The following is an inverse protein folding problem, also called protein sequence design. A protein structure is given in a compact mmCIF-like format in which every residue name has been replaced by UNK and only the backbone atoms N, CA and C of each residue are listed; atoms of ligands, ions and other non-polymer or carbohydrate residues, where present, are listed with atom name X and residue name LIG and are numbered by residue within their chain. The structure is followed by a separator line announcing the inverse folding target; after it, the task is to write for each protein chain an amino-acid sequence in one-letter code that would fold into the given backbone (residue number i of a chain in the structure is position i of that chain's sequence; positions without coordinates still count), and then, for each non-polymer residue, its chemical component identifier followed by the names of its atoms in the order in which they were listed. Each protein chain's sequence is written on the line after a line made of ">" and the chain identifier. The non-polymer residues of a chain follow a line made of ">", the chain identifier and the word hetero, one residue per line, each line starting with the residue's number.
data_IF_685993658021
#
_entry.id   IF_685993658021
#
_cell.length_a   1.000
_cell.length_b   1.000
_cell.length_c   1.000
_cell.angle_alpha   90.00
_cell.angle_beta   90.00
_cell.angle_gamma   90.00
#
_symmetry.space_group_name_H-M   'P 1'
#
loop_
_entity.id
_entity.type
_entity.pdbx_description
1 polymer ?
#
# COMPACT_ATOMS: atom_id res chain seq x y z
N UNK A 1 -1.86 20.63 -1.01
CA UNK A 1 -3.35 20.75 0.21
C UNK A 1 -4.34 19.56 -0.77
N UNK A 2 -4.21 18.76 -1.34
CA UNK A 2 -5.12 17.92 -1.92
C UNK A 2 -4.66 16.13 -1.75
N UNK A 3 -3.37 15.66 -1.02
CA UNK A 3 -2.91 14.72 -1.23
C UNK A 3 -3.23 13.82 0.27
N UNK A 4 -3.60 14.21 1.31
CA UNK A 4 -4.35 13.19 2.32
C UNK A 4 -5.79 12.62 2.51
N UNK A 5 -6.80 12.82 1.45
CA UNK A 5 -7.77 12.34 1.77
C UNK A 5 -8.14 11.19 1.49
N UNK A 6 -7.08 9.69 0.91
CA UNK A 6 -7.34 8.36 0.18
C UNK A 6 -7.42 7.67 1.83
N UNK A 7 -8.03 7.90 2.99
CA UNK A 7 -8.13 7.47 3.99
C UNK A 7 -9.64 7.19 4.68
N UNK A 8 -10.71 7.68 3.89
CA UNK A 8 -12.34 7.24 4.96
C UNK A 8 -13.17 7.08 3.30
N UNK A 9 -13.33 6.55 3.04
CA UNK A 9 -14.83 5.80 2.47
C UNK A 9 -14.61 5.79 0.61
N UNK A 10 -13.05 5.03 0.63
CA UNK A 10 -13.07 4.39 -0.67
C UNK A 10 -13.43 3.44 -2.00
N UNK A 11 -14.59 3.70 -2.41
CA UNK A 11 -14.54 2.87 -3.71
C UNK A 11 -13.65 1.83 -4.27
N UNK A 12 -13.38 0.16 -4.19
CA UNK A 12 -12.61 -0.45 -5.27
C UNK A 12 -11.71 0.39 -6.49
N UNK A 13 -10.36 1.08 -6.68
CA UNK A 13 -10.28 1.59 -8.03
C UNK A 13 -10.11 1.13 -9.09
N UNK A 14 -9.95 1.23 -10.35
CA UNK A 14 -9.09 0.40 -11.03
C UNK A 14 -7.84 0.69 -11.60
N UNK A 15 -6.97 -0.11 -12.40
CA UNK A 15 -5.76 -0.01 -12.81
C UNK A 15 -5.38 1.56 -13.27
N UNK A 16 -5.66 1.82 -14.77
CA UNK A 16 -5.75 3.34 -15.41
C UNK A 16 -5.95 4.51 -14.22
N UNK A 17 -6.94 4.74 -13.60
CA UNK A 17 -7.23 5.89 -12.45
C UNK A 17 -6.55 5.74 -10.90
N UNK A 18 -6.03 4.61 -11.09
CA UNK A 18 -5.00 4.59 -10.24
C UNK A 18 -3.53 4.99 -10.40
N UNK A 19 -3.29 4.46 -11.84
CA UNK A 19 -2.28 5.18 -12.33
C UNK A 19 -2.26 6.45 -12.58
N UNK A 20 -3.12 7.03 -12.81
CA UNK A 20 -3.37 8.80 -12.76
C UNK A 20 -3.05 9.35 -11.60
N UNK A 21 -3.81 8.76 -10.37
CA UNK A 21 -4.16 9.12 -9.39
C UNK A 21 -2.14 9.14 -8.29
N UNK A 22 -1.73 8.32 -8.71
CA UNK A 22 -0.15 8.34 -8.48
C UNK A 22 1.18 8.88 -9.14
N UNK A 23 0.11 9.30 -10.44
CA UNK A 23 1.03 9.99 -11.76
C UNK A 23 2.46 9.12 -12.13
N UNK A 24 1.86 7.78 -12.38
CA UNK A 24 3.13 7.10 -12.99
C UNK A 24 1.97 6.23 -13.92
N UNK A 25 2.97 5.52 -14.97
CA UNK A 25 2.19 4.96 -16.03
C UNK A 25 1.80 3.14 -15.56
N UNK A 26 0.48 2.42 -15.91
CA UNK A 26 0.34 1.73 -15.34
C UNK A 26 1.46 0.52 -15.70
N UNK A 27 1.99 0.54 -16.10
CA UNK A 27 3.06 -0.71 -15.81
C UNK A 27 4.01 -0.50 -15.27
N UNK A 28 4.47 0.25 -14.33
CA UNK A 28 4.75 0.62 -13.35
C UNK A 28 3.65 -0.03 -11.71
N UNK A 29 2.58 0.19 -11.70
CA UNK A 29 1.66 -0.65 -11.43
C UNK A 29 1.63 -1.84 -11.28
N UNK A 30 1.44 -2.37 -12.27
CA UNK A 30 1.86 -3.84 -12.84
C UNK A 30 2.70 -4.33 -11.96
N UNK A 31 4.05 -3.73 -12.44
CA UNK A 31 5.11 -4.01 -11.89
C UNK A 31 5.27 -4.09 -10.41
N UNK A 32 5.05 -3.53 -9.50
CA UNK A 32 4.47 -3.70 -7.93
C UNK A 32 3.49 -4.45 -7.62
N UNK A 33 2.32 -5.06 -8.53
CA UNK A 33 1.52 -6.32 -8.86
C UNK A 33 2.56 -7.61 -8.82
N UNK A 34 3.18 -7.19 -9.70
CA UNK A 34 4.00 -8.92 -10.29
C UNK A 34 5.27 -8.78 -8.94
N UNK A 35 5.63 -7.81 -8.11
CA UNK A 35 6.58 -8.16 -7.03
C UNK A 35 5.57 -8.55 -5.89
N UNK A 36 4.21 -8.41 -5.76
CA UNK A 36 3.11 -8.85 -4.47
C UNK A 36 3.05 -7.80 -3.63
N UNK A 37 3.09 -6.34 -4.35
CA UNK A 37 2.61 -5.29 -3.41
C UNK A 37 1.80 -5.26 -2.87
N UNK A 38 0.96 -5.29 -4.20
CA UNK A 38 -1.18 -5.55 -4.36
C UNK A 38 -1.45 -6.87 -4.74
N UNK A 39 -2.54 -7.48 -4.51
CA UNK A 39 -2.96 -8.64 -4.76
C UNK A 39 -4.61 -7.91 -5.35
N UNK A 40 -4.43 -7.27 -6.36
CA UNK A 40 -5.60 -6.98 -6.94
C UNK A 40 -6.54 -7.79 -7.76
N UNK A 41 -8.12 -7.43 -7.51
CA UNK A 41 -9.08 -8.02 -7.81
C UNK A 41 -9.67 -8.22 -9.35
N UNK A 42 -9.59 -9.26 -10.24
CA UNK A 42 -9.94 -9.18 -11.62
C UNK A 42 -11.41 -9.18 -11.77
N UNK A 43 -11.63 -8.40 -12.70
CA UNK A 43 -12.90 -7.53 -13.41
C UNK A 43 -13.37 -8.63 -14.03
N UNK A 44 -15.11 -9.11 -14.54
CA UNK A 44 -15.57 -9.43 -15.01
C UNK A 44 -15.18 -9.39 -16.91
N UNK A 45 -15.33 -7.76 -16.61
CA UNK A 45 -14.91 -7.02 -18.06
C UNK A 45 -13.41 -6.54 -18.67
N UNK A 46 -12.70 -7.91 -17.99
CA UNK A 46 -10.97 -7.54 -18.38
C UNK A 46 -10.44 -6.42 -17.26
N UNK A 47 -9.28 -6.58 -16.42
CA UNK A 47 -8.78 -5.38 -15.98
C UNK A 47 -8.42 -5.84 -14.17
N UNK A 48 -7.97 -4.54 -13.34
CA UNK A 48 -8.13 -5.01 -12.08
C UNK A 48 -8.62 -3.67 -11.27
N UNK A 49 -9.26 -4.55 -10.03
CA UNK A 49 -9.44 -3.28 -8.82
C UNK A 49 -8.72 -3.57 -7.81
N UNK A 50 -8.45 -2.29 -7.19
CA UNK A 50 -7.57 -2.43 -6.00
C UNK A 50 -8.39 -1.74 -4.23
N UNK A 51 -8.45 -2.97 -3.58
CA UNK A 51 -9.11 -2.44 -2.40
C UNK A 51 -8.03 -1.02 -1.98
N UNK A 52 -8.91 -0.37 -0.90
CA UNK A 52 -8.04 1.24 -0.32
C UNK A 52 -6.49 0.46 0.35
N UNK A 53 -6.79 -0.32 0.92
CA UNK A 53 -5.72 -0.85 1.49
C UNK A 53 -4.03 -1.01 0.38
N UNK A 54 -4.58 -1.58 -0.67
CA UNK A 54 -3.85 -1.85 -1.39
C UNK A 54 -3.18 -0.87 -2.24
N UNK A 55 -4.52 0.52 -2.56
CA UNK A 55 -3.68 1.86 -3.13
C UNK A 55 -3.15 2.45 -2.53
N UNK A 56 -3.58 1.82 -1.14
CA UNK A 56 -2.08 2.97 -0.28
C UNK A 56 -1.28 2.76 -0.49
N UNK A 57 -1.04 1.12 -0.82
CA UNK A 57 0.01 0.47 -0.11
C UNK A 57 1.14 0.71 -1.57
N UNK A 58 0.63 0.40 -2.35
CA UNK A 58 1.57 1.07 -4.03
C UNK A 58 2.08 2.60 -3.76
N UNK A 59 0.70 3.54 -3.04
CA UNK A 59 1.40 4.71 -2.77
C UNK A 59 2.34 5.19 -2.46
N UNK A 60 2.03 4.33 -1.45
CA UNK A 60 3.75 4.22 -0.26
C UNK A 60 5.20 4.02 -1.31
N UNK A 61 5.21 2.86 -1.97
CA UNK A 61 6.20 2.50 -2.42
C UNK A 61 6.41 3.36 -3.56
N UNK A 62 5.15 3.68 -4.37
CA UNK A 62 5.69 4.79 -5.46
C UNK A 62 6.57 6.24 -5.19
N UNK A 63 6.03 6.56 -3.69
CA UNK A 63 6.15 7.78 -3.29
C UNK A 63 7.99 7.37 -2.39
N UNK A 64 7.86 6.13 -2.05
CA UNK A 64 9.49 5.66 -1.65
C UNK A 64 10.44 5.63 -2.52
N UNK A 65 10.16 4.73 -3.56
CA UNK A 65 10.54 5.03 -5.17
C UNK A 65 11.36 6.18 -5.70
N UNK A 66 10.53 7.10 -5.72
CA UNK A 66 10.79 8.91 -5.68
C UNK A 66 11.61 9.50 -5.06
N UNK A 67 11.49 9.51 -3.69
CA UNK A 67 12.01 10.10 -2.77
C UNK A 67 13.03 9.63 -2.14
N UNK A 68 13.92 8.34 -2.48
CA UNK A 68 14.85 7.99 -2.70
C UNK A 68 15.95 7.61 -3.75
N UNK A 69 15.35 7.56 -4.67
CA UNK A 69 15.99 7.18 -6.14
C UNK A 69 15.64 5.91 -6.26
N UNK A 70 15.01 4.72 -5.74
CA UNK A 70 14.93 3.47 -5.73
C UNK A 70 14.23 2.51 -6.55
N UNK A 71 14.64 1.33 -6.99
CA UNK A 71 13.74 0.72 -8.17
C UNK A 71 12.59 0.14 -7.34
N UNK A 72 11.79 -0.24 -8.39
CA UNK A 72 10.48 -0.74 -7.31
C UNK A 72 10.70 -2.03 -6.72
N UNK A 73 11.18 -3.27 -6.68
CA UNK A 73 11.48 -4.28 -5.83
C UNK A 73 12.24 -3.53 -5.03
N UNK A 74 13.13 -2.72 -4.41
CA UNK A 74 13.43 -1.87 -3.25
C UNK A 74 12.51 -1.72 -2.58
N UNK A 75 11.99 -0.71 -3.28
CA UNK A 75 10.77 0.17 -2.30
C UNK A 75 9.06 -0.49 -1.69
N UNK A 76 9.33 -1.63 -2.23
CA UNK A 76 8.45 -2.77 -2.41
C UNK A 76 8.65 -3.31 -1.14
N UNK A 77 9.98 -3.75 -1.25
CA UNK A 77 10.67 -4.08 0.35
C UNK A 77 10.62 -3.44 1.32
N UNK A 78 11.06 -2.26 1.03
CA UNK A 78 10.27 -1.06 2.14
C UNK A 78 9.27 -1.10 2.97
N UNK A 79 8.73 -0.90 1.82
CA UNK A 79 6.96 -1.12 2.29
C UNK A 79 6.71 -2.18 3.08
N UNK A 80 7.30 -3.94 2.44
CA UNK A 80 6.87 -4.72 3.59
C UNK A 80 7.30 -4.90 4.93
N UNK A 81 8.38 -4.61 4.99
CA UNK A 81 9.50 -3.95 6.56
C UNK A 81 9.19 -3.30 7.29
N UNK A 82 8.27 -2.17 6.82
CA UNK A 82 7.84 -1.02 7.63
C UNK A 82 6.44 -1.60 8.13
N UNK A 83 5.67 -2.31 7.15
CA UNK A 83 3.98 -2.83 7.52
C UNK A 83 4.73 -3.82 8.71
N UNK A 84 5.49 -4.71 9.19
CA UNK A 84 6.19 -5.76 9.87
C UNK A 84 6.54 -5.40 11.06
N UNK A 85 7.18 -3.95 10.82
CA UNK A 85 7.82 -3.61 12.02
C UNK A 85 6.32 -3.09 12.84
N UNK A 86 5.20 -2.43 11.91
CA UNK A 86 4.38 -1.98 12.32
C UNK A 86 3.47 -2.83 13.31
N UNK A 87 3.10 -4.14 12.57
CA UNK A 87 2.41 -5.41 12.86
C UNK A 87 2.71 -5.50 14.45
N UNK A 88 4.79 -5.62 14.75
CA UNK A 88 5.53 -6.07 15.57
C UNK A 88 5.20 -5.23 16.94
N UNK A 89 5.01 -3.86 16.25
CA UNK A 89 4.78 -2.69 17.45
C UNK A 89 3.41 -2.42 18.04
N UNK A 90 2.52 -2.99 17.23
CA UNK A 90 1.16 -3.16 17.81
C UNK A 90 0.43 -4.13 18.24
N UNK A 91 1.63 -5.63 18.68
CA UNK A 91 1.22 -7.05 19.12
C UNK A 91 2.47 -6.10 20.33
N UNK A 92 3.40 -5.73 20.35
CA UNK A 92 3.72 -5.57 22.12
C UNK A 92 3.39 -4.85 22.50
N UNK A 93 2.21 -3.48 22.09
CA UNK A 93 1.73 -2.18 22.96
C UNK A 93 0.27 -3.12 23.01
N UNK A 94 0.02 -4.28 22.74
CA UNK A 94 -1.11 -4.65 23.20
C UNK A 94 -0.79 -5.94 24.35
N UNK A 95 -0.10 -6.58 24.08
CA UNK A 95 0.73 -6.87 25.30
C UNK A 95 1.22 -6.04 27.09
N UNK A 96 1.51 -5.13 26.18
CA UNK A 96 1.70 -4.21 27.78
C UNK A 96 0.26 -3.76 28.35
N UNK A 97 -0.26 -3.46 27.52
CA UNK A 97 -1.52 -2.76 27.72
C UNK A 97 -2.32 -4.42 28.39
N UNK A 98 -2.31 -5.63 28.35
CA UNK A 98 -2.83 -6.53 28.93
C UNK A 98 -2.37 -6.80 30.43
N UNK A 99 -0.63 -6.91 30.77
CA UNK A 99 0.35 -6.80 31.60
C UNK A 99 0.12 -5.61 32.71
N UNK A 100 -0.49 -4.32 31.62
CA UNK A 100 -0.31 -3.14 32.60
C UNK A 100 -1.72 -3.00 33.43
N UNK A 101 -2.57 -4.37 33.14
CA UNK A 101 -4.07 -4.32 33.56
C UNK A 101 -4.28 -5.22 34.68
N UNK A 102 -2.74 -5.80 35.33
CA UNK A 102 -3.32 -6.61 36.31
C UNK A 102 -3.34 -5.62 37.50
N UNK A 103 -4.00 -5.90 38.88
CA UNK A 103 -4.80 -4.97 39.92
C UNK A 103 -3.29 -4.93 40.59
#
# INVERSE_FOLDING_TARGET
>A
MQRECLEAESSPIGLEELGEALGVETSVVVEYVELGLAGPHPEPAGGWRFTPPEAARLSRAVRIARELELHAAAAALIVDLLEERERMRRRIAGLERLAGSAP
#
